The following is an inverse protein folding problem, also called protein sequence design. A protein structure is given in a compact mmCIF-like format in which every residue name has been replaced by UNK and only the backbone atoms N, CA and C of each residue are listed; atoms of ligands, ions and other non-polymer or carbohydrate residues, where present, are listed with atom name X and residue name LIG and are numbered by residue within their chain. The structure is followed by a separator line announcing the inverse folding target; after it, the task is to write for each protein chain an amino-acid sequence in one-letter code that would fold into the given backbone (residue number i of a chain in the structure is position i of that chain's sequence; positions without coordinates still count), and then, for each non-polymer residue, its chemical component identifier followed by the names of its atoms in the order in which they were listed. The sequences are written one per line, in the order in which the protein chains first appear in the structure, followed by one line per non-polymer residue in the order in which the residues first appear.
data_IF_054915530787
#
_entry.id   IF_054915530787
#
_cell.length_a   1.000
_cell.length_b   1.000
_cell.length_c   1.000
_cell.angle_alpha   90.00
_cell.angle_beta   90.00
_cell.angle_gamma   90.00
#
_symmetry.space_group_name_H-M   'P 1'
#
loop_
_entity.id
_entity.type
_entity.pdbx_description
1 polymer ?
#
# COMPACT_ATOMS: atom_id res chain seq x y z
N UNK A 1 22.03 7.55 -11.82
CA UNK A 1 21.97 6.11 -12.38
C UNK A 1 20.81 5.71 -10.66
N UNK A 2 19.88 4.83 -11.04
CA UNK A 2 19.37 4.36 -10.36
C UNK A 2 19.73 3.10 -10.04
N UNK A 3 20.15 2.92 -8.81
CA UNK A 3 20.50 1.09 -8.54
C UNK A 3 19.78 0.58 -7.60
N UNK A 4 18.87 -0.70 -8.11
CA UNK A 4 18.24 -1.45 -7.87
C UNK A 4 19.27 -2.17 -6.65
N UNK A 5 19.42 -2.40 -5.01
CA UNK A 5 20.51 -2.99 -4.34
C UNK A 5 19.78 -4.27 -3.90
N UNK A 6 20.05 -5.35 -4.35
CA UNK A 6 19.00 -6.66 -3.93
C UNK A 6 19.49 -6.67 -2.62
N UNK A 7 18.41 -7.02 -2.15
CA UNK A 7 18.92 -7.41 -0.23
C UNK A 7 18.90 -8.96 -0.29
N UNK A 8 20.33 -9.08 0.06
CA UNK A 8 20.67 -10.56 0.68
C UNK A 8 20.24 -11.44 1.64
N UNK A 9 19.66 -12.26 0.97
CA UNK A 9 18.59 -13.35 1.51
C UNK A 9 19.95 -14.27 2.66
N UNK A 10 20.48 -13.98 2.80
CA UNK A 10 21.88 -14.57 3.62
C UNK A 10 21.72 -14.12 4.88
N UNK A 11 21.05 -14.01 6.03
CA UNK A 11 21.27 -13.73 7.33
C UNK A 11 21.84 -14.80 8.06
N UNK A 12 22.95 -14.23 8.36
CA UNK A 12 23.46 -14.58 10.11
C UNK A 12 23.79 -15.65 10.64
N UNK A 13 24.91 -16.14 10.46
CA UNK A 13 25.83 -17.15 11.28
C UNK A 13 26.35 -15.87 12.83
N UNK A 14 25.08 -15.70 13.71
CA UNK A 14 25.28 -15.10 14.56
C UNK A 14 25.16 -16.10 15.48
N UNK A 15 26.57 -16.07 16.84
CA UNK A 15 26.68 -16.82 17.77
C UNK A 15 25.27 -17.03 18.82
N UNK A 16 24.76 -16.99 18.76
CA UNK A 16 23.39 -17.28 20.40
C UNK A 16 24.06 -17.65 21.04
N UNK A 17 23.87 -17.32 21.86
CA UNK A 17 23.95 -16.77 23.80
C UNK A 17 22.44 -17.77 24.22
N UNK A 18 22.59 -19.15 23.76
CA UNK A 18 21.39 -20.17 24.68
C UNK A 18 21.06 -19.78 26.45
N UNK A 19 19.48 -18.87 26.03
CA UNK A 19 19.14 -18.93 27.48
C UNK A 19 18.92 -20.22 28.06
N UNK A 20 18.78 -20.21 29.35
CA UNK A 20 18.44 -21.51 30.19
C UNK A 20 17.15 -22.14 29.84
N UNK A 21 16.02 -21.22 29.79
CA UNK A 21 14.79 -21.38 29.73
C UNK A 21 14.15 -22.20 28.03
N UNK A 22 15.15 -21.84 27.55
CA UNK A 22 15.74 -22.14 25.61
C UNK A 22 15.26 -23.44 25.25
N UNK A 23 16.40 -24.01 26.37
CA UNK A 23 17.14 -25.14 26.15
C UNK A 23 15.88 -26.20 27.38
N UNK A 24 15.28 -25.72 27.98
CA UNK A 24 13.69 -26.75 28.22
C UNK A 24 13.18 -26.85 27.44
N UNK A 25 12.31 -25.40 26.59
CA UNK A 25 11.29 -25.61 25.56
C UNK A 25 11.77 -26.50 24.61
N UNK A 26 13.44 -26.74 24.06
CA UNK A 26 13.85 -27.51 23.26
C UNK A 26 13.52 -28.92 23.40
N UNK A 27 13.91 -29.43 24.85
CA UNK A 27 13.91 -30.60 25.12
C UNK A 27 12.84 -30.88 25.68
N UNK A 28 11.95 -30.14 25.73
CA UNK A 28 10.15 -30.69 25.71
C UNK A 28 10.07 -31.08 24.18
N UNK A 29 10.32 -30.47 23.21
CA UNK A 29 9.99 -30.28 21.88
C UNK A 29 10.46 -31.71 21.30
N UNK A 30 11.73 -32.29 21.99
CA UNK A 30 12.59 -33.01 21.84
C UNK A 30 12.29 -34.32 21.70
N UNK A 31 10.93 -34.56 23.00
CA UNK A 31 10.44 -35.81 23.66
C UNK A 31 10.18 -36.74 22.50
N UNK A 32 10.03 -38.24 23.11
CA UNK A 32 9.70 -39.28 21.98
C UNK A 32 8.39 -38.97 21.37
N UNK A 33 7.38 -38.71 22.14
CA UNK A 33 5.95 -38.70 22.14
C UNK A 33 5.51 -37.20 21.13
N UNK A 34 6.20 -36.27 21.53
CA UNK A 34 5.73 -34.91 20.61
C UNK A 34 6.48 -35.34 19.66
N UNK A 35 7.89 -36.25 19.21
CA UNK A 35 8.28 -35.94 17.75
C UNK A 35 8.10 -36.66 16.97
N UNK A 36 7.14 -37.95 17.19
CA UNK A 36 6.84 -39.07 16.17
C UNK A 36 6.15 -38.41 15.00
N UNK A 37 5.40 -37.64 15.37
CA UNK A 37 4.48 -36.65 14.13
C UNK A 37 5.07 -35.95 13.50
N UNK A 38 6.12 -35.12 14.15
CA UNK A 38 7.31 -33.93 13.37
C UNK A 38 8.17 -34.90 12.55
N UNK A 39 8.35 -36.01 13.50
CA UNK A 39 9.34 -36.47 12.16
C UNK A 39 9.42 -37.34 10.73
N UNK A 40 7.71 -37.46 10.65
CA UNK A 40 6.93 -38.07 9.59
C UNK A 40 6.74 -36.85 8.65
N UNK A 41 6.66 -35.43 9.32
CA UNK A 41 6.83 -34.41 8.15
C UNK A 41 7.84 -34.16 7.92
N UNK A 42 8.65 -34.10 8.58
CA UNK A 42 10.41 -33.58 8.07
C UNK A 42 10.57 -34.30 6.63
N UNK A 43 10.58 -36.07 7.08
CA UNK A 43 11.14 -36.48 6.32
C UNK A 43 9.72 -36.06 4.57
N UNK A 44 8.68 -36.16 4.95
CA UNK A 44 7.95 -35.58 3.77
C UNK A 44 8.64 -34.22 2.99
N UNK A 45 9.00 -33.39 3.97
CA UNK A 45 9.60 -32.28 3.42
C UNK A 45 11.09 -32.33 2.68
N UNK A 46 11.61 -33.38 3.38
CA UNK A 46 12.66 -33.61 2.89
C UNK A 46 12.64 -33.87 1.24
N UNK A 47 12.04 -34.93 1.16
CA UNK A 47 11.40 -35.64 -0.42
C UNK A 47 10.84 -34.86 -0.90
N UNK A 48 10.58 -33.94 -0.69
CA UNK A 48 10.03 -32.51 -1.67
C UNK A 48 10.95 -31.32 -1.98
N UNK A 49 12.17 -31.04 -0.81
CA UNK A 49 13.44 -30.33 -1.01
C UNK A 49 14.09 -31.44 -2.02
N UNK A 50 14.48 -32.74 -2.43
CA UNK A 50 15.20 -33.12 -3.34
C UNK A 50 14.59 -33.18 -4.66
N UNK A 51 13.13 -33.26 -4.43
CA UNK A 51 12.40 -32.95 -6.23
C UNK A 51 13.13 -31.34 -6.65
N UNK A 52 13.32 -30.35 -6.13
CA UNK A 52 13.96 -29.06 -6.98
C UNK A 52 13.03 -28.48 -7.10
N UNK A 53 11.94 -28.04 -5.57
CA UNK A 53 10.54 -27.33 -5.72
C UNK A 53 11.19 -25.93 -5.03
N UNK A 54 12.04 -26.04 -4.34
CA UNK A 54 11.87 -25.02 -2.96
C UNK A 54 13.22 -24.11 -2.78
N UNK A 55 13.61 -23.30 -3.87
CA UNK A 55 14.16 -22.34 -4.02
C UNK A 55 13.49 -20.62 -3.75
N UNK A 56 12.48 -20.27 -3.28
CA UNK A 56 11.47 -19.46 -3.11
C UNK A 56 11.10 -19.69 -1.81
N UNK A 57 11.37 -20.66 -0.65
CA UNK A 57 9.94 -20.90 0.38
C UNK A 57 10.44 -21.01 1.38
N UNK A 58 11.81 -21.29 1.71
CA UNK A 58 12.22 -21.29 3.15
C UNK A 58 11.55 -20.50 4.54
N UNK A 59 11.14 -19.18 4.39
CA UNK A 59 10.44 -18.67 5.24
C UNK A 59 9.44 -18.58 5.52
N UNK A 60 8.19 -18.52 3.82
CA UNK A 60 7.18 -19.24 4.11
C UNK A 60 6.73 -20.93 5.05
N UNK A 61 7.81 -22.61 4.63
CA UNK A 61 7.96 -23.30 5.21
C UNK A 61 8.40 -23.36 6.84
N UNK A 62 9.33 -22.18 7.40
CA UNK A 62 9.35 -22.14 9.00
C UNK A 62 7.82 -21.70 9.40
N UNK A 63 7.29 -20.53 8.48
CA UNK A 63 6.31 -20.22 9.51
C UNK A 63 4.98 -20.96 9.49
N UNK A 64 5.05 -21.49 8.00
CA UNK A 64 3.78 -22.71 8.09
C UNK A 64 4.27 -23.54 9.26
N UNK A 65 4.83 -24.04 9.29
CA UNK A 65 5.82 -25.53 10.40
C UNK A 65 5.49 -24.74 11.98
N UNK A 66 5.65 -23.50 11.78
CA UNK A 66 5.84 -22.65 13.48
C UNK A 66 4.13 -22.88 13.66
N UNK A 67 3.22 -22.05 12.81
CA UNK A 67 1.67 -22.23 12.73
C UNK A 67 1.29 -23.73 13.05
N UNK A 68 2.15 -24.46 12.31
CA UNK A 68 1.28 -25.67 12.74
C UNK A 68 1.93 -26.86 13.78
N UNK A 69 3.15 -26.48 14.22
CA UNK A 69 3.22 -26.74 15.44
C UNK A 69 1.96 -25.98 16.44
N UNK A 70 1.95 -24.30 16.52
CA UNK A 70 1.47 -23.92 17.21
C UNK A 70 -0.25 -24.22 17.84
N UNK A 71 -0.71 -24.83 16.10
CA UNK A 71 -1.76 -25.52 15.75
C UNK A 71 -1.85 -26.62 17.07
N UNK A 72 -1.20 -27.62 16.84
CA UNK A 72 -0.96 -29.03 17.49
C UNK A 72 -1.09 -28.26 18.79
N UNK A 73 -0.05 -27.90 19.19
CA UNK A 73 0.09 -27.43 20.92
C UNK A 73 -0.82 -26.92 21.40
N UNK A 74 -2.17 -26.33 20.41
CA UNK A 74 -3.44 -25.93 21.19
C UNK A 74 -4.64 -26.71 21.23
N UNK A 75 -4.24 -28.22 20.26
CA UNK A 75 -5.13 -28.74 20.87
C UNK A 75 -5.07 -30.33 22.11
N UNK A 76 -3.95 -29.77 22.53
CA UNK A 76 -3.70 -30.49 23.78
C UNK A 76 -3.91 -30.01 24.80
N UNK A 77 -5.16 -30.77 25.88
CA UNK A 77 -5.69 -30.17 26.80
C UNK A 77 -4.82 -28.96 27.85
N UNK A 78 -3.49 -30.28 28.30
CA UNK A 78 -2.81 -29.73 29.52
C UNK A 78 -2.10 -28.70 29.47
N UNK A 79 -1.80 -28.58 27.65
CA UNK A 79 -0.97 -27.56 27.18
C UNK A 79 -1.78 -26.18 27.50
N UNK A 80 -2.96 -25.74 27.04
CA UNK A 80 -3.67 -24.49 27.43
C UNK A 80 -4.12 -24.05 28.78
N UNK A 81 -3.70 -25.02 29.78
CA UNK A 81 -4.04 -23.87 31.53
C UNK A 81 -2.16 -24.00 31.55
N UNK A 82 -0.97 -24.24 30.77
CA UNK A 82 0.04 -23.70 31.24
C UNK A 82 0.30 -22.51 30.26
N UNK A 83 0.16 -22.63 29.24
CA UNK A 83 0.26 -21.09 28.14
C UNK A 83 -0.27 -20.17 28.89
N UNK A 84 -1.72 -20.10 29.18
CA UNK A 84 -1.88 -18.85 29.99
C UNK A 84 -1.65 -18.18 30.99
N UNK A 85 -0.84 -19.36 31.75
CA UNK A 85 0.34 -18.82 33.07
C UNK A 85 1.35 -18.18 32.98
N UNK A 86 1.74 -18.57 32.11
CA UNK A 86 3.37 -17.66 30.73
C UNK A 86 2.75 -16.55 30.10
N UNK A 87 3.16 -15.42 30.09
CA UNK A 87 3.10 -14.21 29.21
C UNK A 87 4.51 -15.04 27.95
N UNK A 88 4.61 -16.06 27.96
CA UNK A 88 5.48 -16.50 26.57
C UNK A 88 5.25 -16.42 25.26
N UNK A 89 3.72 -16.65 25.29
CA UNK A 89 2.66 -17.18 24.28
C UNK A 89 3.10 -15.55 22.86
N UNK A 90 2.83 -14.43 23.87
CA UNK A 90 3.05 -12.90 23.05
C UNK A 90 5.04 -13.27 22.76
N UNK A 91 5.59 -13.49 22.83
CA UNK A 91 7.01 -13.07 23.31
C UNK A 91 7.78 -14.35 21.90
N UNK A 92 7.12 -15.42 21.60
CA UNK A 92 8.12 -16.52 20.81
C UNK A 92 7.40 -16.19 19.51
N UNK A 93 6.18 -15.24 19.49
CA UNK A 93 5.93 -14.92 17.83
C UNK A 93 6.87 -13.62 17.73
N UNK A 94 7.18 -12.75 18.70
CA UNK A 94 8.17 -11.79 18.38
C UNK A 94 9.53 -11.73 18.27
N UNK A 95 9.96 -12.94 18.21
CA UNK A 95 11.81 -13.14 17.81
C UNK A 95 11.65 -13.36 16.47
N UNK A 96 10.80 -13.36 15.53
CA UNK A 96 11.30 -13.02 13.59
C UNK A 96 11.60 -11.71 14.09
N UNK A 97 13.21 -11.46 13.83
CA UNK A 97 13.98 -10.16 14.65
C UNK A 97 13.07 -9.00 13.57
N UNK A 98 12.48 -8.38 14.25
CA UNK A 98 12.12 -7.07 13.13
C UNK A 98 12.79 -6.49 12.68
N UNK A 99 12.91 -6.00 10.80
CA UNK A 99 13.12 -5.08 10.92
C UNK A 99 13.88 -4.11 11.14
N UNK A 100 14.72 -3.42 11.62
CA UNK A 100 15.15 -2.24 12.09
C UNK A 100 15.88 -0.65 11.53
N UNK A 101 15.67 -0.05 11.51
CA UNK A 101 16.56 1.06 10.74
C UNK A 101 18.41 0.99 10.63
N UNK A 102 18.65 0.23 11.82
CA UNK A 102 20.44 -0.11 11.79
C UNK A 102 20.23 -1.18 10.11
N UNK A 103 18.77 -2.09 10.22
CA UNK A 103 19.29 -3.46 9.08
C UNK A 103 19.20 -2.47 7.32
N UNK A 104 18.99 -1.22 7.30
CA UNK A 104 18.77 -0.97 6.30
C UNK A 104 19.85 0.20 6.08
N UNK A 105 20.24 0.91 7.17
CA UNK A 105 21.69 1.85 7.36
C UNK A 105 22.39 0.68 6.55
N UNK A 106 22.96 -0.39 7.19
CA UNK A 106 24.03 -1.37 7.06
C UNK A 106 23.86 -1.61 5.66
N UNK A 107 22.94 -1.97 4.85
CA UNK A 107 22.29 -2.40 3.80
C UNK A 107 22.59 -1.29 2.61
N UNK A 108 21.83 -0.59 2.83
CA UNK A 108 22.42 0.83 2.01
C UNK A 108 22.86 1.72 2.15
N UNK A 109 23.04 2.06 3.25
CA UNK A 109 24.15 3.84 3.36
C UNK A 109 25.91 3.24 2.93
N UNK A 110 26.14 1.97 3.39
CA UNK A 110 27.09 1.41 2.67
C UNK A 110 27.33 2.05 0.91
N UNK A 111 26.15 1.64 0.19
CA UNK A 111 26.49 1.90 -0.87
C UNK A 111 25.96 2.81 -1.51
N UNK A 112 25.45 3.51 -0.90
CA UNK A 112 25.16 5.49 -1.02
C UNK A 112 26.76 6.13 -0.84
N UNK A 113 27.38 5.39 0.02
CA UNK A 113 28.90 6.06 0.46
C UNK A 113 29.78 5.65 -0.81
N UNK A 114 29.91 4.39 -1.17
CA UNK A 114 30.30 3.92 -2.61
C UNK A 114 30.18 4.18 -4.09
N UNK A 115 28.82 5.01 -3.88
CA UNK A 115 28.26 5.47 -5.38
C UNK A 115 28.58 7.06 -5.44
N UNK A 116 28.41 8.16 -4.53
CA UNK A 116 28.61 9.26 -4.18
C UNK A 116 27.95 10.14 -4.74
N UNK A 117 26.55 9.76 -4.43
CA UNK A 117 26.07 10.81 -5.08
C UNK A 117 25.43 11.97 -5.04
N UNK A 118 25.21 13.14 -5.96
CA UNK A 118 24.95 14.54 -5.74
C UNK A 118 23.76 15.06 -4.83
N UNK A 119 22.64 13.91 -4.94
CA UNK A 119 21.41 13.83 -4.17
C UNK A 119 21.00 12.52 -3.65
N UNK A 120 20.31 12.21 -2.85
CA UNK A 120 19.93 11.15 -2.68
C UNK A 120 18.14 11.92 -2.17
N UNK A 121 17.42 10.69 -2.77
CA UNK A 121 15.65 10.36 -2.48
C UNK A 121 15.55 9.62 -1.68
N UNK A 122 15.28 9.81 -0.45
CA UNK A 122 14.76 8.88 0.48
C UNK A 122 13.43 8.57 0.78
N UNK A 123 12.94 7.21 0.06
CA UNK A 123 11.17 6.89 0.05
C UNK A 123 10.80 6.46 1.29
N UNK A 124 9.88 6.75 1.88
CA UNK A 124 9.70 6.55 3.03
C UNK A 124 10.64 6.72 4.20
N UNK A 125 9.62 6.60 5.34
CA UNK A 125 10.37 6.93 6.92
C UNK A 125 11.06 6.12 7.40
N UNK A 126 11.49 5.10 6.67
CA UNK A 126 12.33 3.94 6.97
C UNK A 126 13.72 4.41 6.37
N UNK A 127 13.48 4.82 5.31
CA UNK A 127 15.00 5.65 4.67
C UNK A 127 15.71 6.92 5.04
N UNK A 128 14.87 7.66 5.83
CA UNK A 128 15.33 9.06 6.39
C UNK A 128 16.87 8.87 6.89
N UNK A 129 16.67 8.24 7.64
CA UNK A 129 18.30 8.08 8.92
C UNK A 129 18.88 7.16 7.66
N UNK A 130 19.07 6.65 6.81
CA UNK A 130 19.51 5.89 5.94
C UNK A 130 20.59 6.89 5.22
N UNK A 131 19.75 7.78 4.89
CA UNK A 131 19.91 9.14 3.81
C UNK A 131 20.87 10.30 4.25
N UNK A 132 20.47 10.58 5.33
CA UNK A 132 21.17 11.71 6.34
C UNK A 132 22.52 10.62 7.17
N UNK A 133 22.22 9.52 7.33
CA UNK A 133 23.55 9.15 8.17
C UNK A 133 24.62 9.05 6.44
N UNK A 134 24.29 8.85 5.38
CA UNK A 134 25.15 8.43 4.67
C UNK A 134 26.13 9.44 4.17
N UNK A 135 24.94 10.86 3.85
CA UNK A 135 24.92 12.29 3.22
C UNK A 135 26.09 12.84 4.73
N UNK A 136 26.28 12.64 6.08
CA UNK A 136 26.78 13.07 7.11
C UNK A 136 28.33 12.86 6.59
N UNK A 137 28.54 11.40 6.72
CA UNK A 137 29.58 10.78 6.15
C UNK A 137 30.46 11.35 4.75
N UNK A 138 29.53 11.75 3.48
CA UNK A 138 30.02 12.12 2.42
C UNK A 138 30.56 13.24 2.77
N UNK A 139 29.52 14.58 3.37
CA UNK A 139 29.90 15.84 3.88
C UNK A 139 31.23 15.74 4.56
N UNK A 140 31.24 14.73 5.63
CA UNK A 140 33.09 14.95 6.60
C UNK A 140 33.64 14.26 5.35
N UNK A 141 33.79 13.63 4.01
CA UNK A 141 34.60 13.58 3.26
C UNK A 141 34.75 14.43 2.00
N UNK A 142 34.54 15.76 2.54
CA UNK A 142 34.20 16.65 1.42
C UNK A 142 33.50 16.65 0.29
N UNK A 143 32.79 15.98 0.50
CA UNK A 143 31.56 15.99 -0.71
C UNK A 143 30.06 16.76 -0.67
N UNK A 144 30.05 17.82 -1.34
CA UNK A 144 28.29 18.34 -1.23
C UNK A 144 27.23 17.01 -2.04
N UNK A 145 26.34 17.37 -0.78
CA UNK A 145 25.35 16.26 -0.93
C UNK A 145 24.07 16.49 -0.61
N UNK A 146 22.82 16.38 -1.56
CA UNK A 146 21.45 16.83 -0.98
C UNK A 146 20.71 15.49 -0.67
N UNK A 147 19.81 16.18 0.82
CA UNK A 147 18.70 14.78 0.75
C UNK A 147 17.40 15.15 0.64
N UNK A 148 16.73 14.56 -0.15
CA UNK A 148 15.33 14.76 -0.04
C UNK A 148 14.04 13.51 0.84
N UNK A 149 13.72 13.78 1.50
CA UNK A 149 12.34 12.93 2.09
C UNK A 149 10.96 12.99 1.67
N UNK A 150 10.97 11.54 1.21
CA UNK A 150 9.60 11.32 0.31
C UNK A 150 8.74 10.72 1.37
N UNK A 151 8.21 11.23 2.00
CA UNK A 151 7.01 11.30 3.29
C UNK A 151 5.92 10.29 2.43
N UNK A 152 5.44 9.20 1.68
CA UNK A 152 5.02 8.46 1.39
C UNK A 152 3.05 8.83 2.24
N UNK A 153 3.90 8.42 3.81
CA UNK A 153 2.68 8.18 4.83
C UNK A 153 2.70 8.97 6.02
N UNK A 154 1.79 9.29 6.50
CA UNK A 154 1.90 9.85 7.84
C UNK A 154 2.33 8.58 8.87
N UNK A 155 3.27 8.81 9.61
CA UNK A 155 3.66 7.96 10.33
C UNK A 155 2.62 7.89 11.78
N UNK A 156 2.37 8.83 12.35
CA UNK A 156 1.68 9.22 13.26
C UNK A 156 0.16 8.31 12.81
N UNK A 157 -0.15 7.84 11.51
CA UNK A 157 -1.53 7.54 11.04
C UNK A 157 -1.40 6.20 10.62
N UNK A 158 -0.23 5.68 10.92
CA UNK A 158 -0.19 3.97 10.66
C UNK A 158 -0.54 3.15 11.55
N UNK A 159 -2.13 3.36 11.47
CA UNK A 159 -3.44 2.30 12.44
C UNK A 159 -3.09 0.81 12.67
N UNK A 160 -2.16 0.05 11.33
CA UNK A 160 -1.82 -1.16 11.72
C UNK A 160 -0.74 -1.36 12.40
N UNK A 161 0.19 -0.74 12.63
CA UNK A 161 1.53 -0.95 13.98
C UNK A 161 0.92 -0.67 15.34
N UNK A 162 1.88 -1.46 16.16
CA UNK A 162 1.69 -1.88 17.86
C UNK A 162 2.33 -0.35 17.93
N UNK A 163 1.74 0.60 19.22
CA UNK A 163 1.60 1.58 19.28
C UNK A 163 3.39 1.91 19.49
N UNK A 164 3.97 1.24 20.65
CA UNK A 164 5.51 1.35 20.56
C UNK A 164 6.13 1.02 19.68
N UNK A 165 5.09 0.29 18.07
CA UNK A 165 6.66 0.27 16.81
C UNK A 165 6.07 1.54 16.49
N UNK A 166 5.46 2.35 16.30
CA UNK A 166 4.27 3.25 15.86
C UNK A 166 5.41 4.55 16.59
N UNK A 167 5.58 4.38 17.57
CA UNK A 167 6.36 5.25 18.33
C UNK A 167 7.51 5.76 18.55
N UNK A 168 8.36 3.86 18.15
CA UNK A 168 9.53 4.00 17.68
C UNK A 168 10.27 4.41 16.33
N UNK A 169 9.14 4.58 15.04
CA UNK A 169 9.01 5.25 13.92
C UNK A 169 9.16 6.90 13.90
N UNK A 170 8.40 7.17 14.78
CA UNK A 170 8.02 8.83 15.13
C UNK A 170 9.41 9.39 15.77
N UNK A 171 10.20 8.78 16.41
CA UNK A 171 11.16 8.96 17.38
C UNK A 171 12.01 9.10 15.89
N UNK A 172 12.45 8.08 15.32
CA UNK A 172 13.24 7.80 14.21
C UNK A 172 12.87 9.43 13.15
N UNK A 173 12.13 9.22 12.57
CA UNK A 173 11.50 9.86 11.41
C UNK A 173 11.88 11.47 12.35
N UNK A 174 11.42 12.04 13.61
CA UNK A 174 11.90 13.17 14.32
C UNK A 174 13.30 13.55 14.58
N UNK A 175 14.23 12.44 14.65
CA UNK A 175 15.72 12.36 14.73
C UNK A 175 16.32 13.51 13.79
N UNK A 176 15.82 12.99 12.26
CA UNK A 176 16.20 13.16 11.45
C UNK A 176 15.61 14.43 10.07
N UNK A 177 14.35 14.51 10.26
CA UNK A 177 13.83 15.53 9.44
C UNK A 177 13.74 16.68 9.18
N UNK A 178 15.03 17.17 10.13
CA UNK A 178 15.31 18.49 10.34
C UNK A 178 16.66 18.67 9.28
N UNK A 179 16.94 17.40 9.26
CA UNK A 179 18.86 17.66 8.63
C UNK A 179 18.19 16.99 7.13
N UNK A 180 17.62 17.09 6.13
CA UNK A 180 16.72 16.79 4.94
C UNK A 180 17.02 18.29 4.36
N UNK A 181 17.45 18.38 2.86
CA UNK A 181 18.04 19.45 2.42
C UNK A 181 15.84 19.78 2.07
N UNK A 182 15.26 18.71 1.46
CA UNK A 182 13.74 18.43 1.22
C UNK A 182 12.88 17.67 1.74
N UNK A 183 11.63 18.14 1.67
CA UNK A 183 10.45 17.12 2.21
C UNK A 183 9.41 17.19 0.48
N UNK A 184 9.30 16.03 0.32
CA UNK A 184 8.17 15.33 -0.51
C UNK A 184 7.11 15.31 -0.02
N UNK A 185 5.64 15.07 -0.23
CA UNK A 185 4.67 14.39 0.27
C UNK A 185 3.42 14.28 -0.56
N UNK A 186 2.23 13.55 -0.38
CA UNK A 186 1.13 13.24 -2.01
C UNK A 186 -0.07 14.21 -1.39
N UNK A 187 -0.08 14.78 -0.35
CA UNK A 187 -1.15 16.18 -0.25
C UNK A 187 -0.64 17.35 0.65
N UNK A 188 -1.43 18.51 -0.41
CA UNK A 188 -1.92 19.39 0.78
C UNK A 188 -1.72 19.49 2.11
N UNK A 189 -2.71 18.46 2.71
CA UNK A 189 -3.47 18.29 3.80
C UNK A 189 -1.98 17.42 4.97
N UNK A 190 -1.52 16.40 4.07
CA UNK A 190 0.10 16.09 4.54
C UNK A 190 0.79 16.68 4.89
N UNK A 191 1.01 17.54 3.89
CA UNK A 191 2.25 18.94 3.99
C UNK A 191 2.06 19.71 5.14
N UNK A 192 0.93 19.80 5.56
CA UNK A 192 0.34 21.25 6.73
C UNK A 192 0.45 20.13 7.87
N UNK A 193 0.10 18.73 7.88
CA UNK A 193 0.25 17.53 8.97
C UNK A 193 1.86 17.74 9.48
N UNK A 194 2.80 17.32 8.59
CA UNK A 194 4.16 17.23 8.53
C UNK A 194 5.00 18.92 9.21
N UNK A 195 4.08 19.97 8.72
CA UNK A 195 4.78 21.27 9.10
C UNK A 195 4.68 21.96 10.64
N UNK A 196 3.69 21.40 11.14
CA UNK A 196 2.87 21.53 12.13
C UNK A 196 3.70 20.83 13.20
N UNK A 197 3.77 19.27 12.72
CA UNK A 197 4.28 18.44 13.77
C UNK A 197 5.88 18.59 14.12
N UNK A 198 6.26 18.85 13.03
CA UNK A 198 8.17 19.14 13.36
C UNK A 198 8.44 20.81 13.09
N UNK A 199 7.31 21.47 12.91
CA UNK A 199 7.57 22.46 13.09
C UNK A 199 8.56 22.87 12.01
N UNK A 200 8.62 22.56 10.00
CA UNK A 200 9.60 23.10 9.35
C UNK A 200 9.16 24.29 8.92
N UNK A 201 10.70 24.36 8.38
CA UNK A 201 10.77 26.08 7.92
C UNK A 201 10.20 26.30 6.94
N UNK A 202 9.92 25.48 6.05
CA UNK A 202 9.43 25.53 4.54
C UNK A 202 8.39 24.51 4.48
N UNK A 203 7.24 24.65 3.87
CA UNK A 203 5.93 23.85 3.56
C UNK A 203 6.39 22.27 2.52
N UNK A 204 6.23 21.07 2.68
CA UNK A 204 6.75 20.27 1.88
C UNK A 204 6.23 20.28 0.48
N UNK A 205 6.88 19.92 -0.33
CA UNK A 205 6.54 19.95 -1.94
C UNK A 205 5.42 18.82 -2.03
N UNK A 206 4.21 19.56 -2.76
CA UNK A 206 3.47 18.31 -2.56
C UNK A 206 3.13 17.48 -4.17
N UNK A 207 4.40 16.49 -4.22
CA UNK A 207 3.48 15.31 -5.40
C UNK A 207 2.97 14.37 -5.64
N UNK A 208 2.25 14.32 -6.34
CA UNK A 208 0.89 13.37 -6.37
C UNK A 208 1.20 11.82 -6.73
N UNK A 209 0.85 10.95 -6.66
CA UNK A 209 0.28 10.06 -6.84
C UNK A 209 -0.02 9.51 -8.52
N UNK A 210 -0.08 10.19 -9.23
CA UNK A 210 -0.47 10.34 -11.06
C UNK A 210 -0.40 9.25 -11.64
N UNK A 211 -0.29 8.77 -12.48
CA UNK A 211 -0.48 7.54 -13.76
C UNK A 211 0.37 8.12 -14.48
N UNK A 212 1.08 7.57 -15.84
CA UNK A 212 2.16 7.82 -16.61
C UNK A 212 0.49 8.01 -17.76
N UNK A 213 0.53 8.85 -18.69
CA UNK A 213 -0.22 9.28 -19.98
C UNK A 213 0.31 8.08 -20.77
N UNK A 214 0.51 7.38 -20.69
CA UNK A 214 1.47 6.63 -21.73
C UNK A 214 -0.46 5.64 -22.24
N UNK A 215 -0.60 6.23 -23.46
CA UNK A 215 -1.54 4.98 -23.77
C UNK A 215 -0.94 3.85 -24.22
N UNK A 216 -1.04 2.54 -23.63
CA UNK A 216 -0.33 1.62 -24.46
C UNK A 216 -0.74 1.05 -25.67
N UNK A 217 0.00 0.24 -26.53
CA UNK A 217 -0.47 0.34 -27.57
C UNK A 217 -1.64 -0.72 -27.69
N UNK A 218 -2.91 -0.33 -27.46
CA UNK A 218 -4.23 -0.63 -28.15
C UNK A 218 -4.68 -1.88 -27.63
N UNK A 219 -5.79 -2.09 -27.62
CA UNK A 219 -6.73 -3.71 -27.32
C UNK A 219 -6.48 -4.52 -26.52
N UNK A 220 -6.97 -3.61 -25.15
CA UNK A 220 -7.27 -4.64 -24.17
C UNK A 220 -9.20 -4.68 -24.16
N UNK A 221 -9.50 -5.55 -23.85
CA UNK A 221 -11.21 -5.74 -24.13
C UNK A 221 -11.43 -4.52 -22.38
N UNK A 222 -12.51 -3.86 -22.60
CA UNK A 222 -13.14 -2.84 -21.86
C UNK A 222 -13.33 -3.44 -20.19
N UNK A 223 -14.09 -2.99 -19.27
CA UNK A 223 -14.73 -3.39 -18.22
C UNK A 223 -16.03 -3.85 -18.69
N UNK A 224 -16.57 -3.18 -19.83
CA UNK A 224 -18.17 -3.44 -20.42
C UNK A 224 -17.95 -4.74 -21.09
N UNK A 225 -16.78 -4.98 -21.86
CA UNK A 225 -16.60 -6.30 -22.92
C UNK A 225 -16.43 -7.12 -21.66
N UNK A 226 -16.19 -7.60 -20.88
CA UNK A 226 -15.64 -8.75 -20.33
C UNK A 226 -16.98 -8.47 -19.42
N UNK A 227 -17.58 -7.80 -18.84
CA UNK A 227 -18.51 -8.25 -18.10
C UNK A 227 -20.04 -8.55 -19.33
N UNK A 228 -20.33 -8.30 -20.50
CA UNK A 228 -21.26 -8.10 -21.16
C UNK A 228 -22.20 -7.69 -21.05
N UNK A 229 -21.98 -6.45 -20.15
CA UNK A 229 -23.55 -5.78 -19.66
C UNK A 229 -23.77 -4.49 -20.21
N UNK A 230 -25.17 -3.57 -20.51
CA UNK A 230 -25.22 -2.69 -20.85
C UNK A 230 -25.64 -1.37 -19.82
N UNK A 231 -25.41 -2.41 -18.65
CA UNK A 231 -25.87 -1.61 -17.20
C UNK A 231 -24.71 -0.89 -16.86
N UNK A 232 -25.89 0.35 -15.64
CA UNK A 232 -24.26 1.04 -15.20
C UNK A 232 -23.36 0.02 -14.06
N UNK A 233 -22.15 0.64 -14.40
CA UNK A 233 -21.25 -0.01 -13.63
C UNK A 233 -20.36 1.45 -12.35
N UNK A 234 -20.73 0.58 -11.21
CA UNK A 234 -20.01 1.12 -10.20
C UNK A 234 -18.32 0.63 -9.79
N UNK A 235 -17.46 1.21 -9.99
CA UNK A 235 -16.18 0.14 -10.03
C UNK A 235 -14.79 0.17 -9.00
N UNK A 236 -14.67 -0.78 -8.06
CA UNK A 236 -13.75 -0.51 -7.78
C UNK A 236 -12.67 -1.21 -7.65
N UNK A 237 -11.18 -0.98 -7.93
CA UNK A 237 -9.99 -1.50 -8.41
C UNK A 237 -8.82 -1.04 -7.15
N UNK A 238 -7.95 -2.15 -7.06
CA UNK A 238 -6.97 -2.54 -6.14
C UNK A 238 -6.80 -3.15 -4.51
N UNK A 239 -6.31 -3.22 -4.03
CA UNK A 239 -6.10 -4.68 -2.53
C UNK A 239 -7.11 -4.27 -2.37
N UNK A 240 -7.91 -5.41 -1.87
CA UNK A 240 -9.04 -6.08 -0.51
C UNK A 240 -8.51 -6.18 0.38
N UNK A 241 -9.30 -5.37 1.36
CA UNK A 241 -8.84 -5.48 2.77
C UNK A 241 -10.06 -4.66 3.61
N UNK A 242 -10.52 -4.57 5.16
CA UNK A 242 -11.24 -4.11 5.51
C UNK A 242 -10.98 -2.63 5.53
N UNK A 243 -9.83 -2.01 5.57
CA UNK A 243 -9.53 -0.66 5.58
C UNK A 243 -10.09 0.09 4.72
N UNK A 244 -10.37 -0.89 3.53
CA UNK A 244 -11.08 -0.24 1.85
C UNK A 244 -12.66 -0.20 2.00
N UNK A 245 -13.19 -0.23 3.05
CA UNK A 245 -15.27 0.02 3.24
C UNK A 245 -15.26 -0.77 1.72
N UNK A 246 -14.78 -2.04 1.25
CA UNK A 246 -15.57 -2.92 0.46
C UNK A 246 -16.97 -3.69 0.87
N UNK A 247 -17.21 -3.69 2.25
CA UNK A 247 -18.07 -4.57 2.60
C UNK A 247 -19.33 -3.10 2.74
N UNK A 248 -19.50 -1.59 3.28
CA UNK A 248 -19.96 -0.90 3.06
C UNK A 248 -20.47 -0.55 1.40
N UNK A 249 -19.61 -0.85 0.35
CA UNK A 249 -19.89 -0.93 -1.19
C UNK A 249 -20.89 -2.15 -1.46
N UNK A 250 -20.47 -3.27 -1.16
CA UNK A 250 -21.12 -4.73 -0.99
C UNK A 250 -22.32 -4.41 -0.53
N UNK A 251 -22.76 -3.75 0.70
CA UNK A 251 -24.28 -3.80 1.27
C UNK A 251 -25.11 -2.91 0.34
N UNK A 252 -24.28 -1.50 -0.18
CA UNK A 252 -25.15 -0.56 -0.77
C UNK A 252 -25.91 -1.21 -1.86
N UNK A 253 -25.87 -2.43 -2.20
CA UNK A 253 -26.98 -3.01 -3.36
C UNK A 253 -27.99 -2.73 -2.81
N UNK A 254 -28.28 -3.10 -1.17
CA UNK A 254 -29.55 -2.90 -1.42
C UNK A 254 -30.14 -1.80 -1.59
N UNK A 255 -29.56 -1.03 -2.00
CA UNK A 255 -30.55 0.68 -1.85
C UNK A 255 -30.19 1.15 -3.25
N UNK A 256 -29.34 0.41 -4.28
CA UNK A 256 -28.43 1.08 -5.38
C UNK A 256 -29.91 0.70 -6.29
N UNK A 257 -29.87 1.38 -7.51
CA UNK A 257 -30.70 1.17 -8.54
C UNK A 257 -30.95 -0.43 -8.89
N UNK A 258 -31.84 -0.78 -9.81
CA UNK A 258 -31.94 -1.83 -10.00
C UNK A 258 -31.28 -2.80 -11.54
N UNK A 259 -30.76 -1.48 -11.97
CA UNK A 259 -29.76 -1.52 -13.31
C UNK A 259 -28.31 -1.29 -13.36
N UNK A 260 -28.09 -0.62 -11.52
CA UNK A 260 -26.64 -0.53 -11.37
C UNK A 260 -25.94 -1.67 -11.06
N UNK A 261 -24.73 -2.08 -11.18
CA UNK A 261 -24.02 -3.38 -10.73
C UNK A 261 -22.42 -2.82 -10.61
N UNK A 262 -22.19 -3.80 -9.89
CA UNK A 262 -21.27 -3.37 -9.00
C UNK A 262 -19.73 -4.29 -9.27
N UNK A 263 -18.71 -3.63 -10.21
CA UNK A 263 -17.45 -4.44 -10.26
C UNK A 263 -15.98 -4.18 -9.53
N UNK A 264 -15.36 -5.48 -8.85
CA UNK A 264 -14.41 -5.31 -8.08
C UNK A 264 -12.99 -5.96 -8.70
N UNK A 265 -12.49 -5.20 -9.14
CA UNK A 265 -11.23 -5.58 -9.84
C UNK A 265 -10.20 -5.64 -8.68
N UNK A 266 -9.92 -6.74 -8.39
CA UNK A 266 -9.07 -7.16 -6.73
C UNK A 266 -8.13 -8.63 -7.68
N UNK A 267 -6.87 -8.58 -6.60
CA UNK A 267 -6.44 -10.14 -6.30
C UNK A 267 -7.79 -11.06 -5.60
N UNK A 268 -8.19 -11.88 -6.46
CA UNK A 268 -9.08 -13.04 -6.29
C UNK A 268 -8.61 -13.94 -4.90
N UNK A 269 -7.48 -14.10 -4.95
CA UNK A 269 -6.34 -15.23 -4.45
C UNK A 269 -6.81 -14.30 -2.79
N UNK A 270 -6.94 -13.04 -2.48
CA UNK A 270 -7.51 -12.58 -1.11
C UNK A 270 -7.85 -13.35 -0.21
N UNK A 271 -8.04 -13.43 1.08
CA UNK A 271 -8.94 -14.16 1.91
C UNK A 271 -9.95 -13.40 2.08
N UNK A 272 -10.06 -12.19 2.41
CA UNK A 272 -11.13 -11.36 2.06
C UNK A 272 -11.92 -11.07 1.07
N UNK A 273 -11.81 -11.81 0.12
CA UNK A 273 -12.51 -11.93 -0.89
C UNK A 273 -14.12 -13.01 -0.87
N UNK A 274 -13.79 -13.88 0.46
CA UNK A 274 -14.24 -15.31 0.21
C UNK A 274 -15.51 -14.07 1.33
N UNK A 275 -15.19 -13.18 2.98
CA UNK A 275 -15.60 -12.75 3.07
C UNK A 275 -16.92 -11.78 2.26
N UNK A 276 -16.58 -11.36 1.58
CA UNK A 276 -17.49 -10.62 0.46
C UNK A 276 -17.99 -10.97 -0.32
N UNK A 277 -18.11 -12.55 -0.73
CA UNK A 277 -18.75 -13.14 -0.76
C UNK A 277 -19.89 -13.69 -0.04
N UNK A 278 -19.34 -14.01 0.87
CA UNK A 278 -20.62 -14.32 1.58
C UNK A 278 -21.37 -13.20 2.55
N UNK A 279 -21.05 -12.34 2.58
CA UNK A 279 -22.00 -10.59 2.81
C UNK A 279 -23.01 -10.57 1.62
N UNK A 280 -22.44 -10.72 0.31
CA UNK A 280 -23.33 -10.20 -0.73
C UNK A 280 -24.14 -11.54 -0.63
N UNK A 281 -23.96 -12.60 -0.62
CA UNK A 281 -25.15 -13.76 -0.61
C UNK A 281 -26.27 -13.51 0.70
N UNK A 282 -25.52 -12.57 2.03
CA UNK A 282 -26.78 -12.27 2.84
C UNK A 282 -27.50 -11.04 2.07
N UNK A 283 -26.63 -10.14 1.49
CA UNK A 283 -27.64 -9.13 0.82
C UNK A 283 -28.74 -9.62 -0.13
N UNK A 284 -28.57 -10.49 -0.60
CA UNK A 284 -29.29 -10.94 -1.32
C UNK A 284 -30.22 -11.56 -1.26
N UNK A 285 -30.43 -11.89 0.41
CA UNK A 285 -31.43 -12.23 1.42
C UNK A 285 -32.87 -11.78 1.48
N UNK A 286 -32.25 -10.34 1.25
CA UNK A 286 -32.91 -9.02 1.94
C UNK A 286 -33.60 -8.22 0.35
N UNK A 287 -32.55 -8.69 -0.92
CA UNK A 287 -32.85 -8.22 -1.81
C UNK A 287 -32.36 -9.17 -3.16
N UNK A 288 -33.27 -9.71 -3.78
CA UNK A 288 -32.93 -11.09 -4.32
C UNK A 288 -32.66 -10.16 -6.24
N UNK A 289 -31.63 -11.22 -6.54
CA UNK A 289 -30.71 -10.50 -7.46
C UNK A 289 -29.53 -9.54 -7.56
N UNK A 290 -29.32 -9.53 -6.23
CA UNK A 290 -28.57 -8.29 -5.97
C UNK A 290 -27.18 -9.35 -5.62
N UNK A 291 -26.98 -10.53 -5.22
CA UNK A 291 -25.61 -11.01 -5.70
C UNK A 291 -24.94 -11.23 -7.41
N UNK A 292 -26.18 -11.26 -8.42
CA UNK A 292 -25.88 -11.30 -9.82
C UNK A 292 -25.61 -9.75 -9.99
N UNK A 293 -25.69 -8.98 -9.93
CA UNK A 293 -25.11 -7.18 -9.81
C UNK A 293 -24.10 -7.57 -9.14
N UNK A 294 -23.51 -8.49 -8.64
CA UNK A 294 -21.66 -8.02 -8.27
C UNK A 294 -20.94 -8.86 -8.85
N UNK A 295 -19.74 -8.54 -9.17
CA UNK A 295 -19.02 -8.98 -9.82
C UNK A 295 -17.30 -8.50 -9.17
N UNK A 296 -16.64 -9.83 -9.47
CA UNK A 296 -15.32 -10.37 -8.95
C UNK A 296 -14.68 -10.07 -10.50
N UNK A 297 -13.20 -8.97 -10.66
CA UNK A 297 -12.44 -9.36 -11.99
C UNK A 297 -11.30 -9.37 -11.48
N UNK A 298 -10.15 -10.11 -11.75
CA UNK A 298 -8.80 -10.64 -12.22
C UNK A 298 -8.37 -8.99 -12.28
N UNK A 299 -6.60 -8.60 -11.28
CA UNK A 299 -6.15 -7.48 -11.63
C UNK A 299 -5.80 -6.96 -12.92
N UNK A 300 -5.84 -5.68 -13.38
CA UNK A 300 -5.46 -5.52 -14.83
C UNK A 300 -4.15 -4.67 -14.31
N UNK A 301 -3.03 -4.88 -15.47
CA UNK A 301 -1.84 -4.30 -15.27
C UNK A 301 -2.11 -2.57 -15.36
N UNK A 302 -1.31 -1.53 -14.33
CA UNK A 302 -1.38 -0.32 -14.32
C UNK A 302 -1.57 0.40 -15.46
N UNK A 303 -0.86 0.20 -16.06
CA UNK A 303 -0.56 0.57 -17.54
C UNK A 303 -1.92 0.76 -18.29
N UNK A 304 -2.52 -0.38 -18.01
CA UNK A 304 -3.37 -1.18 -19.11
C UNK A 304 -5.25 -0.32 -18.40
N UNK A 305 -4.99 -0.04 -17.03
CA UNK A 305 -5.99 0.09 -16.12
C UNK A 305 -7.45 1.20 -16.61
N UNK A 306 -6.72 2.30 -16.92
CA UNK A 306 -7.46 4.11 -17.27
C UNK A 306 -8.70 2.77 -18.90
N UNK A 307 -7.76 2.31 -19.92
CA UNK A 307 -8.11 2.35 -21.19
C UNK A 307 -9.38 1.09 -20.60
N UNK A 308 -9.36 0.15 -19.55
CA UNK A 308 -9.89 -1.26 -18.98
C UNK A 308 -11.18 -0.26 -18.29
N UNK A 309 -11.01 0.54 -17.29
CA UNK A 309 -12.09 1.07 -16.63
C UNK A 309 -12.93 2.39 -17.63
N UNK A 310 -12.28 2.83 -18.74
CA UNK A 310 -13.07 4.06 -19.49
C UNK A 310 -14.33 3.67 -20.08
N UNK A 311 -15.27 2.60 -20.05
CA UNK A 311 -16.63 2.14 -20.25
C UNK A 311 -16.97 1.55 -18.70
N UNK A 312 -16.64 1.89 -17.52
CA UNK A 312 -17.55 2.10 -16.41
C UNK A 312 -18.08 3.49 -16.10
N UNK A 313 -18.83 3.59 -15.57
CA UNK A 313 -20.03 5.19 -14.97
C UNK A 313 -19.51 5.80 -13.81
N UNK A 314 -19.03 5.17 -12.99
CA UNK A 314 -18.75 5.61 -11.27
C UNK A 314 -17.36 4.47 -10.98
N UNK A 315 -16.08 5.90 -10.71
CA UNK A 315 -15.13 4.85 -10.00
C UNK A 315 -15.97 5.26 -8.08
N UNK A 316 -15.63 4.35 -7.39
CA UNK A 316 -15.27 4.53 -6.17
C UNK A 316 -14.64 4.13 -4.86
N UNK A 317 -14.30 4.79 -4.09
CA UNK A 317 -13.11 5.15 -3.42
C UNK A 317 -13.68 4.79 -1.73
N UNK A 318 -14.20 3.74 -1.33
CA UNK A 318 -14.70 3.64 0.08
C UNK A 318 -13.94 3.56 1.12
N UNK A 319 -13.05 4.45 1.24
CA UNK A 319 -11.80 4.55 2.79
C UNK A 319 -12.31 4.48 3.57
N UNK A 320 -12.02 3.13 4.72
CA UNK A 320 -12.74 3.70 6.49
C UNK A 320 -12.24 4.93 6.49
N UNK A 321 -11.81 5.03 7.99
CA UNK A 321 -11.44 6.52 8.35
C UNK A 321 -10.62 5.71 9.02
N UNK A 322 -9.36 6.11 8.89
CA UNK A 322 -7.80 6.09 9.48
C UNK A 322 -6.95 7.12 9.08
N UNK A 323 -6.06 7.15 10.16
CA UNK A 323 -5.21 8.93 10.21
C UNK A 323 -4.15 9.24 9.11
N UNK A 324 -4.10 7.56 7.80
CA UNK A 324 -3.49 8.30 6.40
C UNK A 324 -4.75 8.19 5.89
N UNK A 325 -5.64 7.64 6.13
CA UNK A 325 -6.60 7.79 4.63
C UNK A 325 -7.40 9.33 5.11
N UNK A 326 -7.24 10.16 5.89
CA UNK A 326 -7.73 11.66 5.79
C UNK A 326 -6.75 12.54 5.32
N UNK A 327 -5.34 12.64 4.88
CA UNK A 327 -4.41 13.00 4.11
C UNK A 327 -4.37 12.40 2.72
N UNK A 328 -4.93 10.89 2.29
CA UNK A 328 -4.24 10.49 1.26
C UNK A 328 -4.74 10.72 0.39
N UNK A 329 -4.19 10.70 -0.94
CA UNK A 329 -4.50 11.54 -2.54
C UNK A 329 -4.17 9.41 -3.20
N UNK A 330 -5.15 8.64 -2.89
CA UNK A 330 -4.75 7.64 -3.68
C UNK A 330 -4.40 7.16 -5.21
N UNK A 331 -3.47 6.26 -5.52
CA UNK A 331 -3.24 6.29 -6.93
C UNK A 331 -4.82 6.59 -8.18
N UNK A 332 -5.97 4.94 -7.17
CA UNK A 332 -7.07 5.28 -7.59
C UNK A 332 -7.51 6.45 -7.94
N UNK A 333 -7.31 7.44 -7.60
CA UNK A 333 -7.97 8.59 -7.98
C UNK A 333 -7.90 9.47 -8.73
N UNK A 334 -6.54 9.02 -9.36
CA UNK A 334 -6.18 10.03 -10.79
C UNK A 334 -6.32 8.65 -11.77
N UNK A 335 -6.34 7.40 -11.07
CA UNK A 335 -6.51 5.91 -12.41
C UNK A 335 -7.96 6.56 -12.90
N UNK A 336 -8.82 7.05 -12.11
CA UNK A 336 -10.08 7.28 -12.48
C UNK A 336 -10.03 8.90 -13.13
N UNK A 337 -9.58 9.66 -12.91
CA UNK A 337 -9.44 10.93 -13.87
C UNK A 337 -8.80 10.36 -15.01
N UNK A 338 -7.73 9.90 -15.19
CA UNK A 338 -7.53 8.86 -16.50
C UNK A 338 -8.22 8.98 -17.27
N UNK A 339 -9.21 7.88 -16.39
CA UNK A 339 -9.90 6.99 -17.45
C UNK A 339 -11.42 7.70 -17.72
N UNK A 340 -11.59 9.65 -17.19
CA UNK A 340 -12.91 10.01 -17.23
C UNK A 340 -14.04 9.56 -16.65
N UNK A 341 -13.79 8.73 -15.21
CA UNK A 341 -14.67 8.74 -14.51
C UNK A 341 -15.20 9.37 -13.70
N UNK A 342 -16.49 9.45 -13.09
CA UNK A 342 -16.75 10.38 -12.31
C UNK A 342 -16.68 9.72 -10.86
N UNK A 343 -16.11 10.20 -9.95
CA UNK A 343 -15.61 9.82 -8.55
C UNK A 343 -16.74 9.87 -6.97
N UNK A 344 -17.19 8.71 -6.84
CA UNK A 344 -17.44 8.60 -5.38
C UNK A 344 -17.02 8.17 -4.70
N UNK A 345 -16.54 8.83 -3.44
CA UNK A 345 -15.63 8.85 -2.07
C UNK A 345 -16.20 8.89 -0.72
N UNK A 346 -15.95 7.97 0.24
CA UNK A 346 -16.39 7.95 1.32
C UNK A 346 -15.53 9.69 1.68
N UNK A 347 -15.97 10.20 3.01
CA UNK A 347 -15.93 11.64 3.31
C UNK A 347 -14.35 11.69 4.07
N UNK A 348 -13.82 11.60 3.26
CA UNK A 348 -11.95 11.77 4.31
C UNK A 348 -11.49 12.97 3.40
N UNK A 349 -10.74 13.85 4.67
CA UNK A 349 -10.12 14.95 4.72
C UNK A 349 -10.08 15.87 2.81
N UNK A 350 -8.92 15.17 2.18
CA UNK A 350 -8.50 15.37 1.17
C UNK A 350 -9.15 15.03 0.01
N UNK A 351 -9.73 13.55 0.15
CA UNK A 351 -10.47 13.41 -1.16
C UNK A 351 -11.53 14.41 -1.20
N UNK A 352 -12.25 14.85 -0.06
CA UNK A 352 -13.58 15.75 -0.21
C UNK A 352 -13.41 17.06 -0.64
N UNK A 353 -12.25 17.36 -0.44
CA UNK A 353 -11.73 18.76 -0.70
C UNK A 353 -11.28 18.71 -2.16
N UNK A 354 -10.40 17.76 -2.48
CA UNK A 354 -10.46 17.20 -3.84
C UNK A 354 -11.88 17.40 -4.99
N UNK A 355 -12.03 16.43 -4.29
CA UNK A 355 -13.48 16.10 -5.53
C UNK A 355 -14.44 17.30 -5.37
N UNK A 356 -14.93 17.99 -4.57
CA UNK A 356 -15.89 19.06 -4.36
C UNK A 356 -15.00 20.17 -4.92
N UNK A 357 -13.96 20.72 -4.56
CA UNK A 357 -13.15 21.55 -5.45
C UNK A 357 -13.55 21.47 -7.14
N UNK A 358 -13.30 20.67 -7.61
CA UNK A 358 -13.17 19.91 -9.04
C UNK A 358 -14.68 19.89 -9.55
N UNK A 359 -15.69 19.43 -9.07
CA UNK A 359 -16.60 18.93 -9.64
C UNK A 359 -16.62 17.60 -9.95
N UNK A 360 -16.02 16.80 -9.87
CA UNK A 360 -15.58 15.30 -10.13
C UNK A 360 -16.45 14.43 -9.57
N UNK A 361 -17.31 14.72 -8.60
CA UNK A 361 -17.81 13.68 -8.47
C UNK A 361 -18.69 13.79 -6.98
N UNK A 362 -19.30 13.20 -6.11
CA UNK A 362 -19.57 13.32 -4.91
C UNK A 362 -18.87 12.59 -3.87
N UNK A 363 -19.35 13.08 -2.48
CA UNK A 363 -18.98 12.81 -1.42
C UNK A 363 -19.94 11.80 -0.62
N UNK A 364 -20.18 10.79 0.11
CA UNK A 364 -21.01 10.03 1.18
C UNK A 364 -20.36 9.99 3.04
N UNK A 365 -21.48 10.10 3.59
CA UNK A 365 -20.75 9.65 4.88
C UNK A 365 -20.39 8.37 5.02
N UNK A 366 -19.49 8.02 6.01
CA UNK A 366 -18.76 6.85 6.56
C UNK A 366 -19.90 5.64 6.90
N UNK A 367 -19.48 4.48 6.42
CA UNK A 367 -19.60 3.14 6.82
C UNK A 367 -21.23 3.56 6.92
N UNK A 368 -21.88 4.26 6.13
CA UNK A 368 -23.28 4.35 5.38
C UNK A 368 -23.39 3.20 3.97
N UNK A 369 -24.43 2.01 4.30
CA UNK A 369 -24.30 1.88 2.51
C UNK A 369 -25.42 2.38 1.71
N UNK A 370 -26.62 2.81 2.78
CA UNK A 370 -27.70 3.59 2.00
C UNK A 370 -26.91 4.96 1.32
N UNK A 371 -26.70 5.72 1.89
CA UNK A 371 -25.68 7.09 2.03
C UNK A 371 -24.59 6.88 0.88
N UNK A 372 -23.99 5.93 0.73
CA UNK A 372 -22.77 5.49 -0.32
C UNK A 372 -24.14 5.13 -1.71
N UNK A 373 -24.95 4.31 -1.59
CA UNK A 373 -26.18 4.12 -2.82
C UNK A 373 -26.99 5.14 -3.45
N UNK A 374 -27.55 6.26 -2.44
CA UNK A 374 -28.05 7.41 -2.50
C UNK A 374 -27.13 8.48 -3.80
N UNK A 375 -26.00 8.61 -2.85
CA UNK A 375 -25.22 9.58 -3.87
C UNK A 375 -24.63 8.57 -4.99
N UNK A 376 -24.49 7.52 -5.16
CA UNK A 376 -24.25 6.96 -6.67
C UNK A 376 -25.47 6.81 -7.01
N UNK A 377 -26.73 6.78 -6.83
CA UNK A 377 -28.15 7.06 -7.42
C UNK A 377 -27.88 8.53 -8.51
N UNK A 378 -27.58 9.03 -7.68
CA UNK A 378 -27.99 10.70 -7.39
C UNK A 378 -26.73 10.84 -8.98
N UNK A 379 -25.07 10.83 -8.74
CA UNK A 379 -24.41 10.39 -9.96
C UNK A 379 -24.92 9.92 -11.10
N UNK A 380 -25.50 8.82 -10.90
CA UNK A 380 -25.97 7.65 -12.12
C UNK A 380 -27.39 9.26 -12.55
N UNK A 381 -27.80 9.34 -12.09
CA UNK A 381 -28.69 10.59 -12.95
C UNK A 381 -28.28 11.36 -13.47
N UNK A 382 -26.95 12.19 -13.12
CA UNK A 382 -26.83 12.79 -13.45
C UNK A 382 -25.11 12.94 -14.06
N UNK A 383 -24.98 12.05 -14.87
CA UNK A 383 -23.58 11.31 -15.10
C UNK A 383 -22.94 12.74 -16.39
N UNK A 384 -23.41 12.57 -17.20
CA UNK A 384 -22.82 14.00 -17.53
C UNK A 384 -22.23 14.77 -17.49
N UNK A 385 -22.94 15.21 -16.24
CA UNK A 385 -22.66 17.04 -15.80
C UNK A 385 -21.22 16.47 -15.07
N UNK A 386 -20.97 15.49 -14.56
CA UNK A 386 -19.58 15.12 -13.44
C UNK A 386 -18.46 14.42 -14.62
N UNK A 387 -19.03 13.95 -15.86
CA UNK A 387 -17.60 13.68 -17.09
C UNK A 387 -17.24 15.02 -17.65
N UNK A 388 -18.12 15.97 -17.47
CA UNK A 388 -17.90 17.32 -18.32
C UNK A 388 -16.44 18.10 -17.57
N UNK A 389 -16.96 17.96 -16.22
CA UNK A 389 -15.41 18.14 -15.22
C UNK A 389 -13.87 17.43 -15.62
N UNK A 390 -14.18 16.26 -16.33
CA UNK A 390 -12.95 15.33 -16.51
C UNK A 390 -12.83 15.32 -18.12
N UNK A 391 -12.23 16.50 -18.46
CA UNK A 391 -11.96 16.81 -19.54
C UNK A 391 -10.51 16.35 -19.99
N UNK A 392 -10.00 16.29 -21.02
CA UNK A 392 -8.88 16.34 -21.64
C UNK A 392 -7.69 17.06 -20.75
N UNK A 393 -8.19 18.10 -21.00
CA UNK A 393 -7.01 19.16 -19.82
C UNK A 393 -6.81 18.87 -18.34
N UNK A 394 -7.76 18.31 -17.64
CA UNK A 394 -8.00 18.11 -16.36
C UNK A 394 -7.10 16.81 -16.41
N UNK A 395 -7.35 15.60 -17.23
CA UNK A 395 -6.18 14.48 -16.89
C UNK A 395 -5.23 14.98 -17.07
N UNK A 396 -4.91 15.57 -18.26
CA UNK A 396 -3.38 16.02 -18.28
C UNK A 396 -2.76 16.93 -17.04
N UNK A 397 -3.16 17.31 -16.59
CA UNK A 397 -3.39 18.29 -15.29
C UNK A 397 -2.67 17.40 -14.22
N UNK A 398 -3.31 16.10 -14.29
CA UNK A 398 -2.96 15.08 -13.18
C UNK A 398 -2.19 13.82 -13.81
N UNK A 399 -1.13 14.15 -14.28
CA UNK A 399 -0.26 12.97 -15.20
C UNK A 399 0.97 13.03 -14.11
N UNK A 400 1.59 11.70 -14.28
CA UNK A 400 2.96 11.97 -13.86
C UNK A 400 3.91 12.49 -14.59
N UNK A 401 3.89 13.26 -15.98
CA UNK A 401 4.49 14.04 -16.86
C UNK A 401 4.68 15.56 -15.79
N UNK A 402 3.47 16.14 -15.50
CA UNK A 402 3.40 17.28 -14.59
C UNK A 402 4.16 17.00 -13.29
N UNK A 403 3.60 16.09 -12.44
CA UNK A 403 4.42 15.72 -11.23
C UNK A 403 5.91 15.49 -11.39
N UNK A 404 6.40 14.84 -12.30
CA UNK A 404 7.84 15.00 -12.43
C UNK A 404 8.50 15.82 -12.76
N UNK A 405 7.46 16.98 -13.62
CA UNK A 405 8.30 18.05 -13.76
C UNK A 405 8.82 19.02 -12.09
N UNK A 406 7.79 19.03 -11.20
CA UNK A 406 7.35 19.45 -10.19
C UNK A 406 8.31 18.79 -9.43
N UNK A 407 8.85 17.57 -9.42
CA UNK A 407 9.86 16.69 -8.80
C UNK A 407 11.30 17.32 -9.05
N UNK A 408 11.68 17.19 -10.88
CA UNK A 408 13.05 18.04 -10.90
C UNK A 408 13.03 19.13 -10.80
N UNK A 409 12.24 19.88 -10.84
CA UNK A 409 12.67 21.50 -10.67
C UNK A 409 12.73 21.72 -8.81
N UNK A 410 12.14 20.81 -8.12
CA UNK A 410 12.79 20.74 -6.55
C UNK A 410 14.25 20.26 -6.72
N UNK A 411 14.38 19.35 -7.43
CA UNK A 411 15.78 18.63 -7.21
C UNK A 411 16.95 20.13 -8.00
N UNK A 412 16.40 20.73 -8.99
CA UNK A 412 17.17 21.74 -9.72
C UNK A 412 17.48 23.13 -8.73
N UNK A 413 16.35 23.25 -7.96
CA UNK A 413 16.30 23.96 -6.54
C UNK A 413 17.52 23.78 -6.04
N UNK A 414 17.28 22.21 -5.40
CA UNK A 414 17.98 22.13 -4.46
C UNK A 414 19.51 21.85 -4.93
N UNK A 415 19.92 21.47 -6.05
CA UNK A 415 21.53 21.38 -6.56
C UNK A 415 21.85 22.95 -7.04
N UNK A 416 21.14 23.82 -6.95
CA UNK A 416 21.53 24.79 -7.82
C UNK A 416 21.77 24.73 -9.69
N UNK A 417 20.71 24.39 -9.99
CA UNK A 417 21.12 24.24 -11.11
C UNK A 417 19.97 24.23 -12.40
N UNK A 418 20.63 25.21 -13.42
CA UNK A 418 19.40 25.87 -14.08
C UNK A 418 18.57 24.76 -14.87
N UNK A 419 16.90 24.98 -14.74
CA UNK A 419 16.06 24.14 -14.94
C UNK A 419 16.00 24.40 -17.00
N UNK A 420 17.02 23.37 -17.82
CA UNK A 420 16.44 23.23 -18.55
C UNK A 420 15.83 22.75 -18.92
N UNK A 421 14.78 22.89 -19.84
CA UNK A 421 13.27 22.61 -20.81
C UNK A 421 13.28 20.93 -21.16
N UNK A 422 11.97 20.08 -19.55
CA UNK A 422 12.09 18.85 -20.08
C UNK A 422 11.98 18.50 -21.34
N UNK A 423 11.90 18.96 -22.43
CA UNK A 423 11.48 18.52 -23.96
C UNK A 423 13.12 17.83 -24.30
N UNK A 424 13.89 17.99 -23.64
CA UNK A 424 14.87 17.33 -24.07
C UNK A 424 15.81 16.12 -23.85
N UNK A 425 15.25 15.74 -22.94
CA UNK A 425 15.55 14.16 -22.10
C UNK A 425 14.59 13.33 -22.76
N UNK A 426 15.15 12.47 -23.77
CA UNK A 426 14.61 11.16 -24.34
C UNK A 426 14.05 10.43 -23.60
N UNK A 427 12.84 9.53 -23.66
CA UNK A 427 12.34 8.71 -22.21
C UNK A 427 13.51 7.64 -22.64
N UNK A 428 14.54 7.34 -23.58
CA UNK A 428 15.64 6.31 -22.96
C UNK A 428 16.79 6.63 -22.04
N UNK A 429 16.45 7.56 -21.38
CA UNK A 429 17.64 8.39 -20.10
C UNK A 429 16.96 7.96 -19.06
N UNK A 430 15.79 7.92 -18.76
CA UNK A 430 14.89 7.81 -17.58
C UNK A 430 15.12 6.28 -17.49
N UNK A 431 15.74 5.80 -16.85
CA UNK A 431 15.78 3.80 -16.19
C UNK A 431 15.65 4.39 -14.79
N UNK A 432 14.25 4.02 -14.16
CA UNK A 432 13.53 4.58 -13.04
C UNK A 432 13.94 2.73 -12.04
#
# INVERSE_FOLDING_TARGET
QIIKVPVPLEYGKGKFKTNSQFKKLVLFLLSPDFMAPIKKLIKRFYQLFKKGYLKRSVKWILTLAIKLLLKVISTVPQAKSKLQATKVSRSAVSTIRRVTSRDFEYHYGKKIIEIKPDLIHAHDFHMIGVAVEAARKLRMLGHEIKVVYDAHELVEGLDHLDASVQEYWLNYESQYIHEVDGVVCVSGQQAERLQMRYQLSEMPTVILNCPILDRGAGCINTIRDDLGIDNEILVYHGKASIARGLEVFVESLKFLNESAHIALIVNLEEPFIKDLKELALKVTRSRPGAFERLHFLPYVPAEDLPEYLSTADIAVIPLLPTGNHEVAMPNKLFEAIQAKLPVLSSERRALTEFITANGIGLVYIDNDPNELAAAANTMLENLEHYKQALSSDFSEKYSWGVQSEELIKTYCQLLDLEIVSPLAISHADIVI
#
